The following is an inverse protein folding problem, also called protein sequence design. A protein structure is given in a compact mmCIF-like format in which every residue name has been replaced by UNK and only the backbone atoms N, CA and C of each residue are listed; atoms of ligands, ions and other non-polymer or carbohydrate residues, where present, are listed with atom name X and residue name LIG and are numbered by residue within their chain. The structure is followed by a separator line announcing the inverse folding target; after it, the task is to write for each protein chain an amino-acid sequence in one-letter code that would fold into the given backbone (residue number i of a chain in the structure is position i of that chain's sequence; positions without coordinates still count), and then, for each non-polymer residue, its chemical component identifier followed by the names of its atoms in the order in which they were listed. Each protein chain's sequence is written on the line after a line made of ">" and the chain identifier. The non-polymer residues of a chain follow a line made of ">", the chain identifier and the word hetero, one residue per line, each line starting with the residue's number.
data_IF_318904403953
#
_entry.id   IF_318904403953
#
_cell.length_a   1.000
_cell.length_b   1.000
_cell.length_c   1.000
_cell.angle_alpha   90.00
_cell.angle_beta   90.00
_cell.angle_gamma   90.00
#
_symmetry.space_group_name_H-M   'P 1'
#
loop_
_entity.id
_entity.type
_entity.pdbx_description
1 polymer ?
#
# COMPACT_ATOMS: atom_id res chain seq x y z
N UNK A 1 42.35 30.01 -82.77
CA UNK A 1 41.29 29.53 -82.42
C UNK A 1 40.69 29.13 -81.54
N UNK A 2 40.52 29.78 -79.84
CA UNK A 2 39.96 28.93 -78.98
C UNK A 2 38.58 28.31 -79.00
N UNK A 3 38.06 27.46 -78.27
CA UNK A 3 37.26 26.55 -78.16
C UNK A 3 36.58 27.32 -76.82
N UNK A 4 34.95 27.57 -76.77
CA UNK A 4 34.25 27.86 -75.31
C UNK A 4 34.32 26.50 -74.78
N UNK A 5 34.28 26.80 -73.44
CA UNK A 5 34.12 25.84 -72.07
C UNK A 5 32.80 25.70 -71.66
N UNK A 6 31.88 24.65 -72.12
CA UNK A 6 30.63 24.43 -71.47
C UNK A 6 30.66 24.44 -69.91
N UNK A 7 29.95 25.23 -69.23
CA UNK A 7 29.49 24.96 -67.98
C UNK A 7 28.64 24.12 -67.62
N UNK A 8 29.32 22.88 -66.91
CA UNK A 8 28.05 21.96 -66.30
C UNK A 8 27.84 22.62 -64.65
N UNK A 9 26.36 22.91 -64.60
CA UNK A 9 25.69 23.18 -63.34
C UNK A 9 24.83 21.79 -62.73
N UNK A 10 26.10 21.34 -62.31
CA UNK A 10 25.81 20.08 -61.26
C UNK A 10 25.27 20.22 -60.13
N UNK A 11 23.64 19.82 -60.20
CA UNK A 11 22.90 20.43 -59.10
C UNK A 11 23.38 19.14 -57.71
N UNK A 12 22.82 20.12 -56.91
CA UNK A 12 23.14 19.71 -55.44
C UNK A 12 22.46 18.92 -54.94
N UNK A 13 23.07 17.18 -54.95
CA UNK A 13 22.00 16.30 -54.85
C UNK A 13 22.23 16.05 -53.34
N UNK A 14 21.24 15.98 -52.31
CA UNK A 14 20.92 15.61 -51.30
C UNK A 14 20.91 14.54 -51.27
N UNK A 15 22.24 13.95 -50.80
CA UNK A 15 22.23 12.65 -50.61
C UNK A 15 21.60 11.85 -49.43
N UNK A 16 20.36 11.60 -49.45
CA UNK A 16 20.05 10.75 -48.74
C UNK A 16 20.60 9.90 -47.63
N UNK A 17 20.65 9.42 -46.71
CA UNK A 17 21.30 9.36 -45.85
C UNK A 17 20.94 7.71 -45.75
N UNK A 18 21.52 6.70 -46.29
CA UNK A 18 20.87 5.17 -46.10
C UNK A 18 20.52 4.80 -44.62
N UNK A 19 18.97 4.33 -44.78
CA UNK A 19 17.95 4.15 -43.83
C UNK A 19 18.95 3.24 -42.53
N UNK A 20 19.77 2.45 -42.66
CA UNK A 20 20.76 1.48 -42.51
C UNK A 20 21.68 2.19 -41.12
N UNK A 21 22.20 3.45 -41.71
CA UNK A 21 22.80 3.74 -40.85
C UNK A 21 22.57 4.75 -39.68
N UNK A 22 21.10 5.21 -39.70
CA UNK A 22 20.36 5.50 -38.82
C UNK A 22 20.27 4.67 -37.66
N UNK A 23 19.84 3.71 -38.61
CA UNK A 23 20.07 1.85 -37.14
C UNK A 23 21.02 1.80 -36.04
N UNK A 24 22.50 1.74 -37.25
CA UNK A 24 23.95 1.59 -36.13
C UNK A 24 24.10 2.93 -35.60
N UNK A 25 23.54 3.77 -36.22
CA UNK A 25 23.73 5.07 -35.18
C UNK A 25 23.08 4.58 -33.55
N UNK A 26 21.73 4.36 -33.67
CA UNK A 26 21.05 4.52 -32.44
C UNK A 26 21.35 3.24 -31.69
N UNK A 27 22.02 1.98 -32.05
CA UNK A 27 22.41 0.79 -31.79
C UNK A 27 23.80 1.32 -30.55
N UNK A 28 24.52 2.06 -31.81
CA UNK A 28 25.79 2.43 -31.20
C UNK A 28 25.61 3.20 -30.07
N UNK A 29 24.73 4.30 -29.98
CA UNK A 29 24.01 4.81 -28.97
C UNK A 29 23.66 4.58 -27.56
N UNK A 30 23.07 3.37 -27.92
CA UNK A 30 22.30 2.37 -26.68
C UNK A 30 23.51 1.74 -26.13
N UNK A 31 24.48 1.30 -26.81
CA UNK A 31 25.47 0.23 -26.45
C UNK A 31 26.69 1.43 -25.85
N UNK A 32 26.63 2.97 -26.04
CA UNK A 32 27.78 3.57 -25.24
C UNK A 32 26.73 3.92 -24.00
N UNK A 33 25.58 4.08 -23.66
CA UNK A 33 25.01 4.64 -22.42
C UNK A 33 24.99 3.02 -21.92
N UNK A 34 24.88 2.02 -21.89
CA UNK A 34 25.28 0.81 -21.62
C UNK A 34 26.34 0.55 -20.63
N UNK A 35 27.66 0.73 -21.34
CA UNK A 35 28.58 0.58 -21.14
C UNK A 35 29.35 1.84 -20.30
N UNK A 36 28.58 3.35 -19.71
CA UNK A 36 28.82 4.39 -19.26
C UNK A 36 27.77 4.07 -18.01
N UNK A 37 26.77 3.07 -17.79
CA UNK A 37 25.72 3.29 -17.05
C UNK A 37 26.21 2.75 -16.29
N UNK A 38 26.29 3.25 -14.46
CA UNK A 38 26.73 2.79 -13.33
C UNK A 38 25.79 1.58 -13.31
N UNK A 39 26.31 0.16 -12.17
CA UNK A 39 26.10 -0.93 -12.54
C UNK A 39 24.18 -0.86 -11.63
N UNK A 40 24.16 0.02 -10.62
CA UNK A 40 23.01 0.55 -10.33
C UNK A 40 21.70 0.53 -11.15
N UNK A 41 22.47 1.90 -12.62
CA UNK A 41 21.39 1.96 -13.24
C UNK A 41 20.99 0.78 -14.09
N UNK A 42 22.06 -0.50 -14.51
CA UNK A 42 21.41 -1.40 -14.99
C UNK A 42 20.40 -2.27 -14.10
N UNK A 43 20.59 -2.39 -12.86
CA UNK A 43 20.12 -3.09 -12.25
C UNK A 43 18.65 -2.94 -11.94
N UNK A 44 18.66 -1.54 -12.27
CA UNK A 44 17.35 -0.72 -12.07
C UNK A 44 16.53 -0.50 -13.34
N UNK A 45 17.00 -0.51 -14.33
CA UNK A 45 16.34 -0.77 -15.69
C UNK A 45 16.42 -2.52 -15.84
N UNK A 46 16.51 -3.28 -15.67
CA UNK A 46 16.02 -4.96 -15.76
C UNK A 46 15.10 -5.14 -14.45
N UNK A 47 15.05 -4.61 -13.77
CA UNK A 47 14.13 -4.16 -12.55
C UNK A 47 12.81 -3.76 -13.08
N UNK A 48 13.32 -2.98 -13.56
CA UNK A 48 11.69 -2.19 -14.22
C UNK A 48 11.35 -2.80 -15.13
N UNK A 49 11.98 -3.66 -16.07
CA UNK A 49 11.48 -3.75 -17.34
C UNK A 49 10.77 -5.19 -17.41
N UNK A 50 11.24 -5.81 -15.98
CA UNK A 50 10.66 -6.95 -15.76
C UNK A 50 9.43 -7.13 -14.53
N UNK A 51 7.87 -7.08 -15.39
CA UNK A 51 6.80 -6.11 -15.00
C UNK A 51 6.40 -6.99 -13.52
N UNK A 52 6.39 -8.32 -13.32
CA UNK A 52 6.22 -9.37 -12.23
C UNK A 52 7.17 -8.63 -10.86
N UNK A 53 8.49 -8.29 -11.34
CA UNK A 53 9.76 -8.14 -10.25
C UNK A 53 8.90 -6.32 -9.85
N UNK A 54 8.76 -5.94 -10.67
CA UNK A 54 8.07 -4.66 -10.56
C UNK A 54 6.85 -4.16 -9.72
N UNK A 55 6.03 -5.47 -10.04
CA UNK A 55 4.28 -5.03 -9.56
C UNK A 55 4.87 -5.60 -8.30
N UNK A 56 5.50 -6.91 -7.62
CA UNK A 56 5.94 -7.61 -6.82
C UNK A 56 6.71 -6.43 -5.79
N UNK A 57 7.17 -5.64 -5.91
CA UNK A 57 8.74 -4.57 -5.29
C UNK A 57 7.07 -3.36 -4.67
N UNK A 58 6.42 -3.17 -6.06
CA UNK A 58 5.05 -2.10 -5.28
C UNK A 58 4.16 -2.99 -3.86
N UNK A 59 3.85 -3.94 -4.12
CA UNK A 59 3.01 -4.89 -3.37
C UNK A 59 3.83 -4.49 -1.76
N UNK A 60 5.13 -5.36 -1.48
CA UNK A 60 6.30 -5.28 -0.34
C UNK A 60 6.26 -3.95 -0.24
N UNK A 61 6.81 -2.41 -0.77
CA UNK A 61 6.77 -1.20 -0.40
C UNK A 61 5.29 -1.20 0.48
N UNK A 62 4.27 -1.43 0.03
CA UNK A 62 2.81 -1.03 0.21
C UNK A 62 2.83 -1.39 1.81
N UNK A 63 2.91 -2.92 1.82
CA UNK A 63 3.17 -3.69 3.17
C UNK A 63 4.57 -2.77 4.12
N UNK A 64 5.35 -2.90 3.66
CA UNK A 64 6.23 -1.69 4.98
C UNK A 64 5.18 -0.49 5.09
N UNK A 65 5.01 -0.05 4.25
CA UNK A 65 4.43 1.63 4.41
C UNK A 65 3.07 0.85 5.11
N UNK A 66 2.49 0.17 5.29
CA UNK A 66 1.07 -0.09 6.61
C UNK A 66 2.03 -0.76 7.65
N UNK A 67 3.07 -1.27 7.85
CA UNK A 67 3.66 -1.87 8.86
C UNK A 67 4.49 -0.53 9.92
N UNK A 68 5.21 0.22 8.89
CA UNK A 68 5.68 1.99 9.56
C UNK A 68 4.18 2.69 10.06
N UNK A 69 3.32 2.59 9.85
CA UNK A 69 2.18 3.63 10.21
C UNK A 69 0.92 3.19 10.76
N UNK A 70 0.83 1.90 11.43
CA UNK A 70 -0.13 1.07 11.85
C UNK A 70 -1.12 1.83 12.76
N UNK A 71 0.04 2.60 13.51
CA UNK A 71 -1.11 3.49 14.45
C UNK A 71 -1.96 4.47 13.97
N UNK A 72 -1.67 4.86 12.56
CA UNK A 72 -2.45 6.16 11.74
C UNK A 72 -3.52 5.27 10.65
N UNK A 73 -3.16 4.02 10.40
CA UNK A 73 -3.62 3.67 9.13
C UNK A 73 -5.12 2.52 10.64
N UNK A 74 -4.81 2.23 11.63
CA UNK A 74 -5.69 1.38 12.26
C UNK A 74 -6.82 2.27 13.26
N UNK A 75 -8.28 1.63 12.93
CA UNK A 75 -9.17 2.51 13.78
C UNK A 75 -9.10 2.54 14.88
N UNK A 76 -9.53 1.37 15.43
CA UNK A 76 -8.38 1.38 16.91
C UNK A 76 -7.04 1.09 17.84
N UNK A 77 -6.80 1.47 18.68
CA UNK A 77 -5.91 0.71 19.22
C UNK A 77 -6.03 -0.75 19.00
N UNK A 78 -4.88 -1.84 19.46
CA UNK A 78 -4.62 -2.88 19.44
C UNK A 78 -4.99 -3.74 20.75
N UNK A 79 -4.86 -2.87 21.71
CA UNK A 79 -5.28 -3.79 23.21
C UNK A 79 -6.59 -3.31 23.58
N UNK A 80 -7.51 -2.43 22.50
CA UNK A 80 -8.89 -2.10 23.74
C UNK A 80 -9.49 -3.65 23.37
N UNK A 81 -10.16 -3.69 24.84
CA UNK A 81 -11.25 -4.66 24.77
C UNK A 81 -12.66 -4.48 25.28
N UNK A 82 -13.21 -5.13 24.53
CA UNK A 82 -14.92 -5.16 24.47
C UNK A 82 -15.71 -6.39 25.11
N UNK A 83 -15.60 -6.30 26.11
CA UNK A 83 -16.97 -7.43 26.68
C UNK A 83 -17.96 -8.13 26.10
N UNK A 84 -18.27 -6.85 25.76
CA UNK A 84 -19.97 -6.52 24.83
C UNK A 84 -19.89 -7.39 23.89
N UNK A 85 -18.65 -6.74 22.84
CA UNK A 85 -18.58 -7.16 21.05
C UNK A 85 -17.62 -8.67 21.35
N UNK A 86 -17.42 -9.52 22.03
CA UNK A 86 -17.01 -10.54 21.84
C UNK A 86 -17.31 -11.31 20.69
N UNK A 87 -16.54 -11.96 19.74
CA UNK A 87 -17.10 -12.60 18.75
C UNK A 87 -18.34 -12.14 17.74
N UNK A 88 -17.94 -10.61 17.85
CA UNK A 88 -18.72 -9.89 17.07
C UNK A 88 -18.73 -9.91 15.58
N UNK A 89 -19.60 -10.34 14.58
CA UNK A 89 -19.46 -10.18 13.54
C UNK A 89 -18.94 -9.00 12.79
N UNK A 90 -18.07 -9.15 11.28
CA UNK A 90 -18.23 -8.17 10.57
C UNK A 90 -19.18 -7.80 9.83
N UNK A 91 -19.05 -6.11 9.93
CA UNK A 91 -19.82 -5.07 9.73
C UNK A 91 -19.86 -4.56 8.33
N UNK A 92 -20.60 -4.89 7.48
CA UNK A 92 -20.70 -4.11 6.39
C UNK A 92 -20.97 -2.31 5.78
N UNK A 93 -19.71 -2.94 5.58
CA UNK A 93 -19.26 -0.93 5.04
C UNK A 93 -20.32 -0.32 3.88
N UNK A 94 -21.14 0.67 4.13
CA UNK A 94 -21.96 0.96 3.17
C UNK A 94 -21.67 2.86 2.92
N UNK A 95 -21.40 2.79 1.32
CA UNK A 95 -21.11 3.84 0.97
C UNK A 95 -21.53 5.25 0.89
N UNK A 96 -22.70 4.75 0.18
CA UNK A 96 -23.67 5.72 -0.10
C UNK A 96 -24.91 5.80 1.01
N UNK A 97 -25.52 7.06 1.93
CA UNK A 97 -26.54 6.80 2.46
C UNK A 97 -27.47 7.73 1.41
N UNK A 98 -28.89 7.53 1.67
CA UNK A 98 -29.98 8.36 1.11
C UNK A 98 -30.41 9.23 2.33
N UNK A 99 -30.07 10.75 2.08
CA UNK A 99 -30.25 11.54 2.68
C UNK A 99 -32.07 11.38 2.88
N UNK A 100 -32.50 12.52 4.34
CA UNK A 100 -33.69 12.89 4.47
C UNK A 100 -34.57 13.01 3.50
N UNK A 101 -33.35 13.63 2.29
CA UNK A 101 -33.92 14.32 1.18
C UNK A 101 -33.85 13.52 -0.13
N UNK A 102 -33.89 12.31 0.17
CA UNK A 102 -33.68 11.37 -0.82
C UNK A 102 -32.88 11.60 -1.99
N UNK A 103 -31.93 12.50 -1.61
CA UNK A 103 -30.59 12.45 -2.63
C UNK A 103 -29.65 11.60 -2.26
N UNK A 104 -29.18 10.72 -2.47
CA UNK A 104 -27.91 10.05 -2.70
C UNK A 104 -26.95 10.56 -2.26
N UNK A 105 -26.05 10.59 -0.92
CA UNK A 105 -24.83 11.46 -0.65
C UNK A 105 -23.56 10.24 -0.39
N UNK A 106 -22.51 10.77 -0.80
CA UNK A 106 -21.09 9.71 -0.38
C UNK A 106 -20.81 10.11 1.11
N UNK A 107 -22.05 8.78 2.04
CA UNK A 107 -21.35 9.51 3.73
C UNK A 107 -21.24 8.11 4.31
N UNK A 108 -20.12 7.39 4.24
CA UNK A 108 -19.86 6.18 4.82
C UNK A 108 -20.42 5.91 6.08
N UNK A 109 -20.93 4.61 6.03
CA UNK A 109 -21.79 4.55 7.60
C UNK A 109 -21.71 2.79 7.77
N UNK A 110 -21.59 2.26 8.82
CA UNK A 110 -22.16 0.62 9.14
C UNK A 110 -23.38 0.82 9.75
N UNK A 111 -23.75 -0.14 10.13
CA UNK A 111 -25.00 -0.44 10.91
C UNK A 111 -24.49 -0.84 12.86
N UNK A 112 -25.22 -0.32 13.75
CA UNK A 112 -24.81 -1.06 15.08
C UNK A 112 -25.10 -2.38 14.76
N UNK A 113 -24.30 -2.82 16.16
CA UNK A 113 -24.52 -4.60 16.57
C UNK A 113 -25.59 -4.61 17.94
N UNK A 114 -26.83 -4.93 17.80
CA UNK A 114 -26.87 -5.44 19.18
C UNK A 114 -26.83 -6.60 19.65
N UNK A 115 -26.40 -6.53 20.97
CA UNK A 115 -25.95 -8.06 21.35
C UNK A 115 -26.90 -8.36 22.39
N UNK A 116 -27.32 -9.91 22.39
CA UNK A 116 -28.02 -10.33 22.89
C UNK A 116 -27.72 -11.46 23.48
N UNK A 117 -28.10 -11.87 24.91
CA UNK A 117 -27.68 -12.90 25.27
C UNK A 117 -28.44 -14.09 25.25
N UNK A 118 -28.59 -15.28 24.46
CA UNK A 118 -29.38 -16.35 24.54
C UNK A 118 -29.98 -17.02 25.56
N UNK A 119 -30.77 -17.02 26.38
CA UNK A 119 -30.93 -17.43 27.78
C UNK A 119 -30.52 -19.17 27.54
N UNK A 120 -31.21 -19.84 26.63
CA UNK A 120 -31.13 -21.46 26.70
C UNK A 120 -29.61 -21.86 26.00
N UNK A 121 -28.87 -21.35 25.38
CA UNK A 121 -27.02 -21.48 24.69
C UNK A 121 -27.04 -20.75 25.38
N UNK A 122 -26.52 -20.17 26.61
CA UNK A 122 -25.50 -19.54 27.04
C UNK A 122 -24.65 -18.72 25.93
N UNK A 123 -25.03 -18.29 25.09
CA UNK A 123 -24.07 -17.26 23.72
C UNK A 123 -24.83 -15.57 23.61
N UNK A 124 -23.74 -15.69 23.04
CA UNK A 124 -24.31 -14.31 22.68
C UNK A 124 -24.52 -14.48 21.07
N UNK A 125 -25.23 -13.59 20.85
CA UNK A 125 -25.82 -13.58 19.46
C UNK A 125 -26.06 -11.93 19.57
N UNK A 126 -25.94 -11.69 18.03
CA UNK A 126 -25.61 -10.20 17.48
C UNK A 126 -26.47 -10.25 16.44
N UNK A 127 -27.45 -9.04 16.30
CA UNK A 127 -28.11 -8.49 15.81
C UNK A 127 -28.16 -6.94 14.81
N UNK A 128 -28.35 -7.21 13.71
CA UNK A 128 -27.85 -6.35 12.87
C UNK A 128 -29.19 -4.55 13.43
N UNK A 129 -28.45 -3.48 13.78
CA UNK A 129 -29.18 -2.02 14.71
C UNK A 129 -29.57 -1.29 13.16
N UNK A 130 -30.62 -1.31 12.13
CA UNK A 130 -30.98 -0.86 11.43
C UNK A 130 -31.05 0.69 11.60
N UNK A 131 -31.60 0.68 12.62
CA UNK A 131 -32.19 2.23 12.96
C UNK A 131 -31.27 3.09 13.59
N UNK A 132 -29.67 2.52 13.89
CA UNK A 132 -28.82 3.01 14.07
C UNK A 132 -27.42 2.88 13.50
N UNK A 133 -27.04 4.28 12.52
CA UNK A 133 -26.04 3.65 12.12
C UNK A 133 -24.68 4.38 12.47
N UNK A 134 -23.94 3.93 12.42
CA UNK A 134 -22.45 4.46 12.61
C UNK A 134 -21.85 4.79 11.39
N UNK A 135 -21.83 6.51 11.79
CA UNK A 135 -20.92 7.49 10.25
C UNK A 135 -19.36 6.97 10.60
N UNK A 136 -19.01 6.59 9.46
CA UNK A 136 -17.23 6.49 9.36
C UNK A 136 -17.03 7.28 8.43
N UNK A 137 -15.46 8.44 9.28
CA UNK A 137 -15.24 9.54 8.18
C UNK A 137 -13.80 9.02 7.88
N UNK A 138 -12.70 9.76 7.24
CA UNK A 138 -11.54 9.52 6.96
C UNK A 138 -10.90 11.24 7.87
N UNK A 139 -9.78 10.70 8.47
CA UNK A 139 -9.08 11.72 9.57
C UNK A 139 -9.70 12.07 10.71
N UNK A 140 -10.08 10.78 11.35
CA UNK A 140 -10.81 11.16 12.17
C UNK A 140 -10.25 11.22 13.68
N UNK A 141 -10.23 12.38 14.51
CA UNK A 141 -9.39 12.12 15.85
C UNK A 141 -10.23 11.42 16.76
N UNK A 142 -9.22 10.25 17.17
CA UNK A 142 -9.13 8.87 17.57
C UNK A 142 -8.54 9.21 18.95
N UNK A 143 -8.04 8.11 19.87
CA UNK A 143 -7.45 8.54 21.03
C UNK A 143 -5.63 8.85 20.55
N UNK A 144 -5.25 9.67 21.49
CA UNK A 144 -3.94 9.79 21.65
C UNK A 144 -2.69 8.43 20.98
N UNK A 145 -2.32 8.50 20.79
CA UNK A 145 -1.13 7.69 20.27
C UNK A 145 0.18 8.34 19.51
N UNK A 146 1.14 7.41 20.00
CA UNK A 146 2.67 7.92 19.60
C UNK A 146 2.89 6.83 18.03
N UNK A 147 3.21 8.26 17.13
CA UNK A 147 3.20 7.72 15.72
C UNK A 147 4.98 7.43 15.81
N UNK A 148 4.87 5.65 15.32
CA UNK A 148 6.95 5.24 15.42
C UNK A 148 7.02 5.39 16.74
N UNK A 149 6.21 5.21 17.82
CA UNK A 149 6.76 5.33 19.25
C UNK A 149 7.36 6.99 19.88
N UNK A 150 7.81 7.96 18.92
CA UNK A 150 8.29 8.98 18.73
C UNK A 150 7.32 10.72 19.20
N UNK A 151 6.04 10.58 18.22
CA UNK A 151 5.61 11.61 18.04
C UNK A 151 4.27 11.35 18.11
N UNK A 152 3.69 12.57 18.94
CA UNK A 152 2.31 12.21 19.73
C UNK A 152 1.62 12.53 18.85
N UNK A 153 0.17 12.12 18.22
CA UNK A 153 -0.98 12.12 17.24
C UNK A 153 -2.18 11.31 17.75
N UNK A 154 -3.24 12.36 16.85
CA UNK A 154 -4.46 12.04 17.22
C UNK A 154 -5.26 11.53 16.46
N UNK A 155 -4.67 11.83 15.55
CA UNK A 155 -5.36 11.79 13.61
C UNK A 155 -5.29 10.04 13.17
N UNK A 156 -6.17 9.72 12.99
CA UNK A 156 -6.52 8.39 12.62
C UNK A 156 -6.83 8.46 10.79
N UNK A 157 -6.94 7.21 10.10
CA UNK A 157 -6.80 7.29 8.42
C UNK A 157 -8.30 7.25 8.33
N UNK A 158 -9.32 6.50 9.48
CA UNK A 158 -10.45 6.25 9.24
C UNK A 158 -11.29 5.55 10.54
N UNK A 159 -12.39 5.97 11.12
CA UNK A 159 -13.12 5.70 12.00
C UNK A 159 -14.80 6.12 12.48
N UNK A 160 -15.00 5.66 13.62
CA UNK A 160 -16.18 6.35 13.89
C UNK A 160 -16.14 7.55 13.84
N UNK A 161 -17.28 8.41 13.38
CA UNK A 161 -17.58 10.17 14.35
C UNK A 161 -17.65 9.78 15.77
N UNK A 162 -18.59 8.68 16.36
CA UNK A 162 -18.53 8.66 17.44
C UNK A 162 -17.67 7.36 18.36
N UNK A 163 -17.07 8.26 19.04
CA UNK A 163 -16.08 7.35 19.75
C UNK A 163 -16.53 6.10 20.65
N UNK A 164 -17.47 6.31 21.22
CA UNK A 164 -18.51 5.52 22.23
C UNK A 164 -19.03 4.69 21.23
N UNK A 165 -19.33 4.33 19.88
CA UNK A 165 -19.66 3.66 19.24
C UNK A 165 -18.30 2.68 18.57
N UNK A 166 -18.22 1.30 18.71
CA UNK A 166 -17.49 0.51 18.41
C UNK A 166 -17.54 0.24 16.74
N UNK A 167 -16.60 0.26 15.69
CA UNK A 167 -16.92 -0.26 14.74
C UNK A 167 -15.92 -1.68 14.72
N UNK A 168 -16.56 -2.68 14.12
CA UNK A 168 -16.18 -4.07 13.56
C UNK A 168 -16.23 -4.63 12.54
N UNK A 169 -15.07 -3.91 11.19
CA UNK A 169 -15.07 -3.94 9.46
C UNK A 169 -14.89 -5.45 9.27
N UNK A 170 -13.91 -6.22 9.70
CA UNK A 170 -13.03 -7.50 9.86
C UNK A 170 -14.14 -8.14 10.90
N UNK A 171 -14.99 -7.81 11.92
CA UNK A 171 -15.62 -8.69 12.93
C UNK A 171 -14.67 -8.11 14.20
N UNK A 172 -14.85 -8.50 15.54
CA UNK A 172 -14.07 -8.93 16.73
C UNK A 172 -13.81 -10.41 17.42
N UNK A 173 -12.57 -10.66 17.84
CA UNK A 173 -11.87 -11.86 18.28
C UNK A 173 -12.55 -12.34 19.63
N UNK A 174 -12.33 -13.03 20.56
CA UNK A 174 -12.49 -13.62 21.76
C UNK A 174 -12.36 -12.70 22.48
N UNK A 175 -11.64 -11.60 22.81
CA UNK A 175 -11.76 -10.45 23.48
C UNK A 175 -12.34 -9.19 23.25
N UNK A 176 -13.27 -9.64 22.07
CA UNK A 176 -14.15 -8.32 21.73
C UNK A 176 -13.37 -6.75 21.24
N UNK A 177 -11.56 -6.86 20.84
CA UNK A 177 -10.48 -6.65 19.84
C UNK A 177 -11.54 -6.95 18.42
N UNK A 178 -11.32 -5.18 18.18
CA UNK A 178 -10.99 -5.09 16.68
C UNK A 178 -10.21 -6.04 15.97
N UNK A 179 -10.62 -6.74 14.77
CA UNK A 179 -9.59 -7.69 14.08
C UNK A 179 -8.88 -6.86 13.20
N UNK A 180 -9.43 -5.90 12.33
CA UNK A 180 -8.71 -5.20 11.15
C UNK A 180 -7.55 -4.22 11.98
N UNK A 181 -7.73 -3.75 13.03
CA UNK A 181 -7.00 -2.77 14.05
C UNK A 181 -5.76 -4.01 14.24
N UNK A 182 -5.95 -5.28 14.49
CA UNK A 182 -5.25 -6.39 15.05
C UNK A 182 -4.28 -6.95 13.46
N UNK A 183 -4.84 -7.14 12.93
CA UNK A 183 -4.34 -7.23 11.51
C UNK A 183 -3.07 -6.36 11.21
N UNK A 184 -3.97 -4.81 11.36
CA UNK A 184 -3.08 -3.69 10.33
C UNK A 184 -1.74 -4.01 11.60
N UNK A 185 -1.80 -3.75 13.16
CA UNK A 185 -0.56 -3.67 14.22
C UNK A 185 0.19 -5.00 13.53
N UNK A 186 -0.82 -5.71 13.45
CA UNK A 186 0.49 -7.64 13.61
C UNK A 186 1.22 -7.87 12.23
N UNK A 187 0.76 -6.90 11.14
CA UNK A 187 1.99 -6.67 10.08
C UNK A 187 3.24 -6.06 10.47
N UNK A 188 3.56 -5.39 11.30
CA UNK A 188 4.68 -4.79 12.07
C UNK A 188 5.38 -5.36 12.65
N UNK A 189 4.62 -6.29 13.35
CA UNK A 189 5.19 -7.43 13.93
C UNK A 189 6.26 -8.75 13.08
N UNK A 190 5.28 -8.71 12.12
CA UNK A 190 5.56 -9.85 11.01
C UNK A 190 6.38 -9.56 10.46
N UNK A 191 6.92 -7.99 9.52
CA UNK A 191 7.48 -7.46 8.62
C UNK A 191 8.68 -7.18 9.33
N UNK A 192 8.87 -7.00 10.66
CA UNK A 192 10.10 -6.63 11.75
C UNK A 192 11.11 -7.60 12.10
N UNK A 193 10.25 -8.85 12.27
CA UNK A 193 10.56 -9.91 12.41
C UNK A 193 11.75 -10.93 11.65
N UNK A 194 10.88 -10.68 10.33
CA UNK A 194 11.22 -10.95 8.38
C UNK A 194 12.90 -10.16 8.51
N UNK A 195 12.67 -9.00 8.69
CA UNK A 195 13.49 -8.13 8.00
C UNK A 195 15.25 -8.64 9.28
N UNK A 196 14.66 -8.08 10.06
CA UNK A 196 15.68 -8.75 11.52
C UNK A 196 15.89 -10.19 10.93
N UNK A 197 15.49 -11.09 10.81
CA UNK A 197 15.90 -12.44 10.55
C UNK A 197 16.98 -12.36 9.28
N UNK A 198 16.88 -11.85 8.06
CA UNK A 198 17.25 -12.04 7.08
C UNK A 198 18.55 -10.82 7.28
N UNK A 199 18.36 -9.41 7.94
CA UNK A 199 19.86 -9.02 8.44
C UNK A 199 20.46 -9.97 8.97
N UNK A 200 20.17 -10.66 10.19
CA UNK A 200 20.96 -11.77 11.01
C UNK A 200 21.64 -12.75 9.80
N UNK A 201 21.34 -13.58 9.04
CA UNK A 201 21.47 -14.34 8.25
C UNK A 201 22.16 -14.11 7.41
N UNK A 202 22.18 -12.64 6.82
CA UNK A 202 23.36 -12.24 5.95
C UNK A 202 24.34 -11.77 6.16
N UNK A 203 24.41 -11.38 7.74
CA UNK A 203 25.47 -11.28 8.49
C UNK A 203 26.63 -12.22 9.18
N UNK A 204 25.56 -13.37 9.48
CA UNK A 204 26.36 -14.46 10.15
C UNK A 204 26.67 -15.54 8.66
N UNK A 205 26.30 -15.29 7.71
CA UNK A 205 26.40 -15.67 6.38
C UNK A 205 27.99 -15.05 6.01
N UNK A 206 27.53 -14.16 5.60
CA UNK A 206 29.08 -13.39 5.20
C UNK A 206 30.05 -13.65 6.60
N UNK A 207 30.31 -13.22 7.37
CA UNK A 207 31.08 -13.96 8.55
C UNK A 207 31.67 -15.38 8.59
N UNK A 208 30.51 -16.05 8.84
CA UNK A 208 30.85 -18.02 8.49
C UNK A 208 31.70 -17.94 7.30
N UNK A 209 30.88 -17.19 6.25
CA UNK A 209 31.50 -17.65 4.71
C UNK A 209 33.12 -17.36 4.33
N UNK A 210 33.50 -15.52 4.96
CA UNK A 210 34.49 -15.40 5.35
C UNK A 210 35.54 -15.85 5.70
N UNK A 211 35.03 -16.30 6.74
CA UNK A 211 36.35 -17.30 8.11
C UNK A 211 36.66 -18.71 7.23
N UNK A 212 35.66 -19.08 6.46
CA UNK A 212 35.74 -20.73 6.12
C UNK A 212 36.49 -20.67 4.76
N UNK A 213 36.10 -19.43 3.70
CA UNK A 213 36.91 -19.45 2.75
C UNK A 213 38.86 -18.89 2.78
#
# INVERSE_FOLDING_TARGET
>A
MPTPIEGDATGLGASARPVGARADYMESEQEARVFVASQWQLIWWRFRRHKVAFSSGIIILIIYLIALFPEFLAPFPPGITSAKYLYAPPQRLHLLDRGTDGKLRVDPYVYALKSTIEPKAMRRVFSVDTEQKIRVRFFVQGEPYKLLGLFPATVRLFGPVDKTQPMHLLGADRLGRDALSRIIHGTRVSMSIGLVGVILSLFFGILLGGISG
#
